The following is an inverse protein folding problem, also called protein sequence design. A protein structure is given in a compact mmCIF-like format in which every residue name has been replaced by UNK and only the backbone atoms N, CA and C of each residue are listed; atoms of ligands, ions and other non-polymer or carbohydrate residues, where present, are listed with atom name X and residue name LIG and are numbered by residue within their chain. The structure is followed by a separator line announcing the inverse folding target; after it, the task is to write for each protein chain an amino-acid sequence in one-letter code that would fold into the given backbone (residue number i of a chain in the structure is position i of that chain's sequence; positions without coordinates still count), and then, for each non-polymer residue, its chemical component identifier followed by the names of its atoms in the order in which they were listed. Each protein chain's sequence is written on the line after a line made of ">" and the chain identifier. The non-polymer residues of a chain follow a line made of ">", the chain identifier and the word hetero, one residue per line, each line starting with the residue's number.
data_IF_054994723018
#
_entry.id   IF_054994723018
#
_cell.length_a   1.000
_cell.length_b   1.000
_cell.length_c   1.000
_cell.angle_alpha   90.00
_cell.angle_beta   90.00
_cell.angle_gamma   90.00
#
_symmetry.space_group_name_H-M   'P 1'
#
loop_
_entity.id
_entity.type
_entity.pdbx_description
1 polymer ?
#
# COMPACT_ATOMS: atom_id res chain seq x y z
N UNK A 1 -0.54 -21.82 25.67
CA UNK A 1 0.05 -20.82 24.64
C UNK A 1 0.45 -19.34 25.36
N UNK A 2 1.67 -18.73 26.14
CA UNK A 2 1.98 -17.57 26.84
C UNK A 2 1.88 -16.94 25.97
N UNK A 3 1.12 -15.82 25.73
CA UNK A 3 1.00 -14.26 25.33
C UNK A 3 1.84 -13.57 26.11
N UNK A 4 3.25 -13.82 25.44
CA UNK A 4 4.33 -12.60 26.28
C UNK A 4 3.59 -10.91 25.73
N UNK A 5 3.06 -10.42 26.95
CA UNK A 5 3.16 -8.91 26.60
C UNK A 5 4.04 -8.38 26.67
N UNK A 6 4.54 -7.87 25.13
CA UNK A 6 5.17 -6.95 24.79
C UNK A 6 5.07 -5.93 25.28
N UNK A 7 5.96 -5.10 26.36
CA UNK A 7 6.08 -3.97 27.28
C UNK A 7 6.26 -2.75 25.53
N UNK A 8 5.19 -2.52 25.42
CA UNK A 8 5.08 -1.78 24.31
C UNK A 8 5.40 0.24 24.60
N UNK A 9 6.61 0.26 24.74
CA UNK A 9 7.32 1.43 25.13
C UNK A 9 6.31 2.35 23.94
N UNK A 10 5.36 3.64 24.51
CA UNK A 10 4.83 4.65 23.97
C UNK A 10 5.45 5.63 23.21
N UNK A 11 6.95 5.35 22.83
CA UNK A 11 7.81 6.57 21.93
C UNK A 11 7.12 7.09 20.48
N UNK A 12 6.51 8.11 20.59
CA UNK A 12 6.10 8.46 18.82
C UNK A 12 7.15 8.22 17.91
N UNK A 13 6.49 7.24 16.94
CA UNK A 13 7.39 7.01 15.42
C UNK A 13 8.37 8.51 15.19
N UNK A 14 9.43 7.95 15.00
CA UNK A 14 10.54 9.21 14.18
C UNK A 14 10.08 9.59 13.24
N UNK A 15 10.05 11.06 12.84
CA UNK A 15 9.51 11.54 11.60
C UNK A 15 10.26 10.88 10.34
N UNK A 16 11.30 10.45 10.77
CA UNK A 16 11.90 10.41 8.97
C UNK A 16 11.48 8.85 9.03
N UNK A 17 10.80 7.92 9.33
CA UNK A 17 10.22 6.34 9.61
C UNK A 17 8.51 6.83 9.19
N UNK A 18 8.02 7.74 9.62
CA UNK A 18 6.91 8.38 9.19
C UNK A 18 6.74 8.63 7.78
N UNK A 19 7.60 9.67 7.70
CA UNK A 19 8.24 9.94 5.91
C UNK A 19 8.58 8.71 5.15
N UNK A 20 9.17 7.68 5.41
CA UNK A 20 9.08 6.46 4.41
C UNK A 20 8.11 5.49 4.78
N UNK A 21 7.23 5.51 5.50
CA UNK A 21 6.08 4.91 5.53
C UNK A 21 4.84 5.78 4.28
N UNK A 22 4.65 6.71 4.69
CA UNK A 22 3.82 7.52 3.92
C UNK A 22 4.43 7.15 2.58
N UNK A 23 5.92 7.63 2.01
CA UNK A 23 6.31 7.45 0.49
C UNK A 23 6.01 6.15 0.03
N UNK A 24 6.03 5.21 0.92
CA UNK A 24 5.46 3.65 0.54
C UNK A 24 4.21 3.37 -0.09
N UNK A 25 3.38 3.75 1.12
CA UNK A 25 1.89 4.04 0.88
C UNK A 25 1.49 5.19 -0.31
N UNK A 26 2.04 5.88 -0.45
CA UNK A 26 1.89 6.99 -1.48
C UNK A 26 2.30 6.01 -3.19
N UNK A 27 3.29 5.32 -3.34
CA UNK A 27 4.23 4.55 -4.01
C UNK A 27 3.25 3.36 -4.29
N UNK A 28 2.75 2.77 -3.58
CA UNK A 28 1.42 1.70 -3.64
C UNK A 28 0.16 1.98 -4.25
N UNK A 29 -0.27 3.17 -3.50
CA UNK A 29 -1.46 3.89 -4.24
C UNK A 29 -1.48 4.53 -5.98
N UNK A 30 0.05 5.04 -6.30
CA UNK A 30 0.66 5.19 -7.93
C UNK A 30 0.37 3.99 -8.36
N UNK A 31 1.39 2.81 -8.04
CA UNK A 31 0.86 1.49 -8.15
C UNK A 31 -0.36 0.80 -9.06
N UNK A 32 -1.37 1.16 -7.79
CA UNK A 32 -3.00 0.61 -7.89
C UNK A 32 -3.70 1.87 -8.78
N UNK A 33 -3.20 2.88 -8.89
CA UNK A 33 -3.90 3.58 -10.14
C UNK A 33 -2.95 3.32 -11.47
N UNK A 34 -1.50 3.11 -11.71
CA UNK A 34 -1.48 2.39 -12.83
C UNK A 34 -1.92 1.06 -13.12
N UNK A 35 -2.08 0.22 -12.32
CA UNK A 35 -2.96 -1.56 -12.78
C UNK A 35 -4.28 -0.64 -13.39
N UNK A 36 -5.37 0.04 -12.81
CA UNK A 36 -6.41 0.54 -13.12
C UNK A 36 -6.87 1.19 -14.38
N UNK A 37 -5.66 2.44 -14.73
CA UNK A 37 -5.88 2.96 -15.72
C UNK A 37 -4.80 2.92 -17.04
N UNK A 38 -3.98 2.52 -16.76
CA UNK A 38 -2.78 2.85 -17.38
C UNK A 38 -2.46 1.55 -18.12
N UNK A 39 -2.35 1.82 -19.67
CA UNK A 39 -1.69 0.66 -20.45
C UNK A 39 -0.16 0.62 -21.39
N UNK A 40 0.20 1.98 -20.79
CA UNK A 40 1.63 2.43 -21.07
C UNK A 40 1.96 3.70 -20.58
N UNK A 41 3.15 4.18 -20.26
CA UNK A 41 3.70 5.74 -19.77
C UNK A 41 3.70 5.42 -18.17
N UNK A 42 3.57 4.40 -17.53
CA UNK A 42 3.14 4.58 -16.21
C UNK A 42 4.31 5.15 -14.98
N UNK A 43 5.68 6.06 -15.08
CA UNK A 43 6.08 7.05 -14.75
C UNK A 43 6.43 7.76 -15.22
N UNK A 44 5.27 8.30 -16.25
CA UNK A 44 5.00 9.65 -16.74
C UNK A 44 5.82 10.44 -17.68
N UNK A 45 6.87 9.69 -17.98
CA UNK A 45 8.44 9.81 -18.96
C UNK A 45 8.13 11.05 -19.75
N UNK A 46 6.91 10.81 -20.60
CA UNK A 46 6.17 12.07 -21.30
C UNK A 46 5.27 12.47 -20.79
N UNK A 47 4.58 13.68 -21.31
CA UNK A 47 3.07 13.98 -20.90
C UNK A 47 1.94 13.05 -21.30
N UNK A 48 0.57 13.32 -20.20
CA UNK A 48 0.06 11.92 -20.70
C UNK A 48 -1.05 11.85 -21.37
N UNK A 49 -1.08 11.61 -22.62
CA UNK A 49 -2.24 11.35 -23.37
C UNK A 49 -3.42 10.14 -23.48
N UNK A 50 -3.91 9.97 -24.11
CA UNK A 50 -5.51 9.35 -24.02
C UNK A 50 -4.85 8.14 -24.06
N UNK A 51 -4.28 7.42 -25.46
CA UNK A 51 -3.33 6.93 -25.92
C UNK A 51 -2.69 5.97 -24.82
N UNK A 52 -2.13 6.38 -23.24
CA UNK A 52 -1.50 5.62 -22.26
C UNK A 52 -2.49 4.82 -21.70
N UNK A 53 -3.78 5.62 -21.74
CA UNK A 53 -5.11 4.99 -20.77
C UNK A 53 -5.59 3.57 -21.10
N UNK A 54 -6.04 2.63 -20.96
CA UNK A 54 -6.64 1.41 -21.19
C UNK A 54 -8.32 1.78 -22.02
N UNK A 55 -8.34 0.79 -22.58
CA UNK A 55 -9.76 1.23 -23.43
C UNK A 55 -11.00 0.70 -22.85
N UNK A 56 -10.86 -0.21 -21.83
CA UNK A 56 -11.31 -0.66 -20.52
C UNK A 56 -11.08 -0.70 -19.48
N UNK A 57 -11.78 0.11 -18.07
CA UNK A 57 -11.13 0.18 -17.00
C UNK A 57 -12.01 -0.45 -16.11
N UNK A 58 -11.17 -1.60 -15.81
CA UNK A 58 -11.92 -2.27 -14.22
C UNK A 58 -10.93 -2.74 -13.55
N UNK A 59 -11.50 -3.21 -12.31
CA UNK A 59 -11.10 -3.31 -10.74
C UNK A 59 -11.80 -2.38 -10.24
N UNK A 60 -11.76 -1.90 -8.84
CA UNK A 60 -11.97 -1.23 -7.64
C UNK A 60 -10.91 -0.17 -7.00
N UNK A 61 -11.13 0.80 -6.85
CA UNK A 61 -10.50 1.89 -6.10
C UNK A 61 -10.42 2.24 -4.59
N UNK A 62 -12.00 1.86 -4.57
CA UNK A 62 -12.89 2.39 -3.36
C UNK A 62 -12.01 2.20 -1.99
N UNK A 63 -11.87 0.69 -1.51
CA UNK A 63 -11.08 0.26 -0.83
C UNK A 63 -9.43 -0.31 -0.65
N UNK A 64 -8.82 0.54 -1.91
CA UNK A 64 -7.49 0.15 -2.25
C UNK A 64 -6.47 1.41 -1.51
N UNK A 65 -6.72 2.30 -1.32
CA UNK A 65 -5.99 3.05 -0.69
C UNK A 65 -5.74 2.73 1.26
N UNK A 66 -7.10 2.56 1.74
CA UNK A 66 -7.07 2.05 2.91
C UNK A 66 -6.39 0.45 3.25
N UNK A 67 -6.61 -0.42 1.87
CA UNK A 67 -5.63 -1.45 2.19
C UNK A 67 -3.92 -1.03 1.99
N UNK A 68 -3.74 -0.63 1.33
CA UNK A 68 -1.97 -0.17 1.01
C UNK A 68 -1.81 0.41 2.13
N UNK A 69 -2.71 1.46 2.86
CA UNK A 69 -1.97 1.99 4.39
C UNK A 69 -2.29 0.71 5.54
N UNK A 70 -3.00 0.18 5.76
CA UNK A 70 -3.26 -0.73 6.30
C UNK A 70 -1.95 -1.58 5.87
N UNK A 71 -1.67 -2.31 5.13
CA UNK A 71 -0.77 -2.91 4.50
C UNK A 71 1.13 -2.33 4.63
N UNK A 72 1.19 -1.45 4.75
CA UNK A 72 2.34 -0.52 4.84
C UNK A 72 1.98 -0.54 6.56
N UNK A 73 1.51 -0.35 7.21
CA UNK A 73 1.73 -0.42 8.69
C UNK A 73 1.69 -2.23 9.11
N UNK A 74 1.27 -2.86 8.73
CA UNK A 74 1.55 -4.21 8.98
C UNK A 74 2.55 -4.61 8.50
N UNK A 75 3.20 -4.24 7.56
CA UNK A 75 4.60 -4.65 6.92
C UNK A 75 6.04 -3.47 7.99
N UNK A 76 5.78 -3.10 8.43
CA UNK A 76 6.87 -1.76 9.07
C UNK A 76 6.82 -3.17 11.13
N UNK A 77 5.15 -3.43 11.15
CA UNK A 77 5.38 -4.35 12.21
C UNK A 77 6.00 -5.80 12.36
N UNK A 78 6.23 -6.10 11.20
CA UNK A 78 6.54 -7.60 10.72
C UNK A 78 7.95 -7.00 10.85
N UNK A 79 8.90 -6.41 10.41
CA UNK A 79 9.81 -5.82 10.16
C UNK A 79 10.04 -5.49 11.72
N UNK A 80 9.69 -4.35 12.28
CA UNK A 80 9.86 -4.18 13.52
C UNK A 80 10.14 -5.47 15.20
N UNK A 81 9.38 -6.37 15.24
CA UNK A 81 9.49 -7.32 15.74
C UNK A 81 9.24 -8.81 14.86
N UNK A 82 9.87 -8.76 13.89
CA UNK A 82 10.13 -10.34 13.31
C UNK A 82 9.27 -10.97 13.46
N UNK A 83 8.22 -10.71 12.72
CA UNK A 83 6.46 -11.70 12.98
C UNK A 83 6.86 -12.20 11.82
N UNK A 84 5.97 -13.69 12.24
CA UNK A 84 5.29 -14.39 10.80
C UNK A 84 4.12 -14.07 10.58
N UNK A 85 3.31 -13.09 9.84
CA UNK A 85 2.15 -12.28 9.85
C UNK A 85 1.40 -13.13 8.52
N UNK A 86 0.11 -13.52 8.29
CA UNK A 86 -0.97 -13.25 7.34
C UNK A 86 -1.54 -12.33 7.00
N UNK A 87 -1.57 -11.41 6.08
CA UNK A 87 -3.28 -10.86 5.80
C UNK A 87 -4.08 -11.27 5.48
N UNK A 88 -5.41 -11.11 5.60
CA UNK A 88 -6.57 -11.78 4.88
C UNK A 88 -7.57 -10.42 4.27
N UNK A 89 -7.31 -10.06 3.48
CA UNK A 89 -8.13 -8.99 2.69
C UNK A 89 -9.55 -9.89 2.28
N UNK A 90 -10.29 -8.93 3.72
CA UNK A 90 -11.92 -9.05 3.69
C UNK A 90 -12.58 -8.32 2.57
N UNK A 91 -12.61 -6.72 1.94
CA UNK A 91 -12.50 -6.63 1.17
C UNK A 91 -11.84 -6.98 -0.43
N UNK A 92 -11.44 -7.99 -0.45
CA UNK A 92 -10.54 -8.51 -1.64
C UNK A 92 -10.64 -7.95 -3.59
N UNK A 93 -11.96 -7.34 -3.61
CA UNK A 93 -12.14 -7.13 -4.91
C UNK A 93 -11.22 -5.90 -4.79
N UNK A 94 -10.69 -5.16 -3.90
CA UNK A 94 -9.84 -4.15 -3.90
C UNK A 94 -8.03 -4.65 -3.88
N UNK A 95 -8.09 -5.70 -5.15
CA UNK A 95 -7.04 -6.71 -5.65
C UNK A 95 -5.68 -6.15 -5.98
N UNK A 96 -5.62 -4.62 -6.36
CA UNK A 96 -4.07 -3.47 -6.57
C UNK A 96 -4.09 -2.95 -5.34
N UNK A 97 -4.25 -3.72 -4.02
CA UNK A 97 -3.25 -3.14 -2.88
C UNK A 97 -2.37 -4.24 -2.35
#
# INVERSE_FOLDING_TARGET
>A
METELFNIETEALSPGLLQKMDAYWRAANYLSVGQLYMRDNPLLKEPLKLEHIKNMLLGHWGTTPGQNFIYTHLNRIINKYDLNMLYVSGPGHGGPA
#
